data_IF_026759856390
#
_entry.id   IF_026759856390
#
_cell.length_a   1.000
_cell.length_b   1.000
_cell.length_c   1.000
_cell.angle_alpha   90.00
_cell.angle_beta   90.00
_cell.angle_gamma   90.00
#
_symmetry.space_group_name_H-M   'P 1'
#
loop_
_entity.id
_entity.type
_entity.pdbx_description
1 polymer ?
#
# COMPACT_ATOMS: atom_id res chain seq x y z
N UNK A 1 0.87 6.07 3.62
CA UNK A 1 -0.25 4.81 3.89
C UNK A 1 0.55 3.76 4.66
N UNK A 2 1.96 3.05 4.14
CA UNK A 2 2.57 2.32 5.07
C UNK A 2 2.84 2.45 6.39
N UNK A 3 3.26 4.08 6.91
CA UNK A 3 2.46 4.51 8.39
C UNK A 3 1.62 4.17 8.80
N UNK A 4 0.69 4.48 8.58
CA UNK A 4 -0.58 4.27 8.92
C UNK A 4 -1.45 3.32 8.88
N UNK A 5 -0.79 2.50 8.16
CA UNK A 5 -1.14 0.77 7.88
C UNK A 5 -0.67 0.18 9.36
N UNK A 6 1.11 0.28 9.33
CA UNK A 6 1.69 -0.43 10.75
C UNK A 6 1.38 0.35 11.93
N UNK A 7 0.79 1.45 12.46
CA UNK A 7 0.29 2.05 13.27
C UNK A 7 -0.76 1.52 13.88
N UNK A 8 -1.95 1.70 13.07
CA UNK A 8 -3.04 0.56 13.22
C UNK A 8 -2.90 -1.34 13.60
N UNK A 9 -2.08 -1.77 12.76
CA UNK A 9 -1.48 -2.99 13.26
C UNK A 9 -0.84 -3.22 14.48
N UNK A 10 -0.11 -2.17 14.90
CA UNK A 10 0.63 -2.83 16.32
C UNK A 10 0.07 -1.51 17.31
N UNK A 11 -1.16 -1.47 17.31
CA UNK A 11 -2.17 -0.95 18.63
C UNK A 11 -2.81 -0.12 18.51
N UNK A 12 -2.61 0.60 17.09
CA UNK A 12 -3.79 2.00 16.93
C UNK A 12 -2.88 3.07 16.67
N UNK A 13 -3.90 4.43 16.71
CA UNK A 13 -3.27 5.65 17.45
C UNK A 13 -3.37 5.86 18.65
N UNK A 14 -2.61 5.68 19.70
CA UNK A 14 -2.76 5.18 21.01
C UNK A 14 -0.98 5.25 21.71
N UNK A 15 -0.88 4.78 23.03
CA UNK A 15 0.27 4.63 22.83
C UNK A 15 1.33 3.56 22.59
N UNK A 16 0.57 2.30 22.91
CA UNK A 16 1.12 0.90 22.13
C UNK A 16 1.41 1.37 20.87
N UNK A 17 0.49 1.69 19.74
CA UNK A 17 0.95 1.95 18.62
C UNK A 17 2.32 2.79 18.43
N UNK A 18 2.02 3.75 19.31
CA UNK A 18 3.48 4.72 18.88
C UNK A 18 4.29 4.50 19.89
N UNK A 19 4.29 3.53 20.64
CA UNK A 19 5.66 2.87 21.28
C UNK A 19 6.22 2.10 20.00
N UNK A 20 5.93 1.14 19.31
CA UNK A 20 5.97 0.38 18.33
C UNK A 20 6.56 1.30 17.29
N UNK A 21 5.93 2.25 16.50
CA UNK A 21 6.29 3.40 15.88
C UNK A 21 7.86 3.93 16.05
N UNK A 22 7.54 4.33 17.08
CA UNK A 22 9.39 4.59 17.79
C UNK A 22 10.03 3.54 17.70
N UNK A 23 9.77 2.52 18.05
CA UNK A 23 11.14 1.27 18.20
C UNK A 23 10.98 1.36 16.74
N UNK A 24 10.47 0.92 16.04
CA UNK A 24 10.52 1.17 14.25
C UNK A 24 11.38 2.01 13.47
N UNK A 25 11.14 3.09 14.03
CA UNK A 25 12.57 4.70 13.67
C UNK A 25 13.72 4.21 13.91
N UNK A 26 13.87 3.74 15.36
CA UNK A 26 14.79 3.17 15.99
C UNK A 26 15.57 2.41 14.96
N UNK A 27 14.84 1.56 14.61
CA UNK A 27 15.47 0.29 14.08
C UNK A 27 15.66 0.71 12.25
N UNK A 28 15.16 1.69 11.85
CA UNK A 28 15.50 2.16 10.29
C UNK A 28 16.87 2.71 10.13
N UNK A 29 17.55 3.22 11.50
CA UNK A 29 18.91 3.51 11.83
C UNK A 29 19.00 4.31 10.23
N UNK A 30 18.21 5.92 10.54
CA UNK A 30 18.40 6.88 9.74
C UNK A 30 17.57 6.68 8.53
N UNK A 31 17.45 5.54 7.79
CA UNK A 31 17.07 4.98 6.64
C UNK A 31 15.70 5.23 5.45
N UNK A 32 15.51 6.51 5.99
CA UNK A 32 14.25 6.65 5.38
C UNK A 32 14.43 7.52 3.99
N UNK A 33 13.77 6.49 3.04
CA UNK A 33 14.14 7.36 1.97
C UNK A 33 13.15 7.85 1.38
N UNK A 34 13.06 8.56 0.10
CA UNK A 34 12.43 10.20 -0.06
C UNK A 34 11.39 9.58 -1.33
N UNK A 35 11.80 8.48 -1.81
CA UNK A 35 10.29 7.40 -2.89
C UNK A 35 10.40 6.20 -2.44
N UNK A 36 9.31 5.34 -2.56
CA UNK A 36 8.79 4.48 -2.87
C UNK A 36 10.02 3.43 -3.65
N UNK A 37 10.09 4.24 -4.93
CA UNK A 37 11.11 3.44 -5.85
C UNK A 37 12.63 3.07 -5.12
N UNK A 38 13.22 3.89 -4.21
CA UNK A 38 14.26 3.69 -3.65
C UNK A 38 14.37 2.30 -2.73
N UNK A 39 12.90 2.26 -2.28
CA UNK A 39 13.48 0.92 -1.30
C UNK A 39 12.97 -0.28 -1.91
N UNK A 40 12.32 -0.58 -3.18
CA UNK A 40 12.24 -2.44 -3.21
C UNK A 40 13.26 -2.34 -4.02
N UNK A 41 14.18 -1.11 -5.29
CA UNK A 41 14.96 -1.13 -6.37
C UNK A 41 16.32 -1.59 -5.08
N UNK A 42 16.67 -0.40 -3.61
CA UNK A 42 17.41 -1.02 -2.85
C UNK A 42 17.11 -2.25 -2.19
N UNK A 43 16.27 -3.10 -2.18
CA UNK A 43 16.29 -4.39 -1.86
C UNK A 43 16.72 -5.51 -2.92
N UNK A 44 16.23 -4.79 -4.19
CA UNK A 44 16.63 -5.83 -5.04
C UNK A 44 18.15 -5.86 -5.35
N UNK A 45 18.60 -4.22 -5.28
CA UNK A 45 20.68 -4.60 -5.14
C UNK A 45 21.21 -4.95 -4.46
N UNK A 46 20.47 -5.50 -3.22
CA UNK A 46 20.84 -5.92 -1.95
C UNK A 46 21.80 -4.58 -1.18
N UNK A 47 21.27 -3.76 -1.25
CA UNK A 47 21.56 -2.30 -0.63
C UNK A 47 20.92 -2.42 1.02
N UNK A 48 19.48 -3.00 1.05
CA UNK A 48 18.90 -3.15 1.87
C UNK A 48 18.07 -4.31 2.17
N UNK A 49 17.98 -5.02 3.61
CA UNK A 49 18.09 -6.55 3.63
C UNK A 49 16.44 -6.79 3.86
N UNK A 50 15.17 -5.39 3.70
CA UNK A 50 14.22 -5.69 4.30
C UNK A 50 13.43 -4.34 3.69
N UNK A 51 12.50 -4.14 3.45
CA UNK A 51 11.88 -2.84 2.61
C UNK A 51 9.94 -3.34 2.80
N UNK A 52 9.81 -2.45 3.14
CA UNK A 52 8.35 -2.16 2.90
C UNK A 52 7.79 -1.39 1.92
N UNK A 53 7.13 -2.16 1.24
CA UNK A 53 6.50 -1.39 -0.25
C UNK A 53 5.06 -1.95 -0.39
N UNK A 54 4.46 -1.49 -1.61
CA UNK A 54 3.61 -2.37 -2.26
C UNK A 54 3.59 -3.29 -3.07
N UNK A 55 2.29 -4.24 -3.11
CA UNK A 55 2.63 -5.59 -3.77
C UNK A 55 3.00 -5.49 -5.31
N UNK A 56 2.57 -4.38 -5.87
CA UNK A 56 2.48 -4.48 -7.76
C UNK A 56 4.67 -4.71 -7.72
N UNK A 57 5.50 -3.43 -7.17
CA UNK A 57 6.35 -3.42 -7.26
C UNK A 57 7.52 -4.53 -6.90
N UNK A 58 6.94 -5.21 -5.75
CA UNK A 58 7.75 -6.48 -5.22
C UNK A 58 7.08 -7.51 -5.82
N UNK A 59 6.27 -7.69 -6.43
CA UNK A 59 5.90 -8.96 -7.71
C UNK A 59 6.58 -8.37 -8.97
N UNK A 60 6.21 -7.30 -9.20
CA UNK A 60 7.30 -6.79 -10.77
C UNK A 60 8.86 -7.26 -10.33
N UNK A 61 9.74 -6.44 -9.07
CA UNK A 61 11.01 -7.03 -9.12
C UNK A 61 11.03 -8.69 -8.85
N UNK A 62 10.50 -9.59 -8.22
CA UNK A 62 10.03 -10.67 -8.45
C UNK A 62 10.11 -11.20 -9.85
N UNK A 63 9.44 -10.99 -10.25
CA UNK A 63 9.56 -11.68 -11.39
C UNK A 63 10.43 -11.44 -12.67
N UNK A 64 11.10 -9.93 -12.44
CA UNK A 64 12.38 -9.81 -13.22
C UNK A 64 13.58 -10.16 -12.80
N UNK A 65 13.36 -11.26 -11.95
CA UNK A 65 14.44 -12.15 -11.66
C UNK A 65 15.20 -11.39 -10.20
N UNK A 66 14.98 -10.82 -9.37
CA UNK A 66 15.51 -9.96 -8.27
C UNK A 66 15.48 -11.30 -7.12
N UNK A 67 16.61 -11.41 -6.95
CA UNK A 67 16.29 -12.06 -5.71
C UNK A 67 16.33 -11.80 -3.93
N UNK A 68 14.63 -11.78 -3.78
CA UNK A 68 13.69 -11.39 -2.99
C UNK A 68 12.97 -11.98 -2.72
N UNK A 69 12.12 -11.91 -1.57
CA UNK A 69 11.01 -12.51 -0.97
C UNK A 69 9.79 -11.46 -0.72
N UNK A 70 8.90 -11.81 -1.22
CA UNK A 70 8.18 -10.82 -1.00
C UNK A 70 7.31 -11.34 0.09
N UNK A 71 6.97 -10.94 1.10
CA UNK A 71 6.40 -11.18 2.71
C UNK A 71 4.94 -10.68 3.01
N UNK A 72 4.12 -11.08 3.63
CA UNK A 72 2.62 -10.36 4.24
C UNK A 72 2.82 -10.75 5.59
N UNK A 73 2.42 -9.80 6.44
CA UNK A 73 2.51 -9.41 7.49
C UNK A 73 1.61 -10.53 8.57
N UNK A 74 2.05 -11.44 9.11
CA UNK A 74 0.88 -12.08 9.74
C UNK A 74 -0.32 -11.28 10.39
N UNK A 75 0.02 -10.18 11.00
CA UNK A 75 -1.24 -8.76 11.59
C UNK A 75 -1.94 -8.33 10.89
N UNK A 76 -1.06 -8.52 9.48
CA UNK A 76 -2.14 -8.31 8.15
C UNK A 76 -1.83 -7.56 7.35
N UNK A 77 -2.04 -7.23 5.98
CA UNK A 77 -1.84 -6.08 5.06
C UNK A 77 -3.02 -5.55 4.67
N UNK A 78 -3.02 -4.16 4.27
CA UNK A 78 -4.03 -2.99 3.43
C UNK A 78 -4.22 -3.33 2.49
N UNK A 79 -5.56 -3.52 1.86
CA UNK A 79 -6.14 -3.49 0.61
C UNK A 79 -6.87 -2.41 0.63
N UNK A 80 -5.94 -1.23 0.31
CA UNK A 80 -6.33 0.35 0.26
C UNK A 80 -7.03 0.63 -1.18
N UNK A 81 -8.21 0.51 -1.74
CA UNK A 81 -8.60 0.26 -2.79
C UNK A 81 -8.27 2.01 -3.44
N UNK A 82 -8.12 1.76 -5.20
CA UNK A 82 -7.72 2.98 -5.57
C UNK A 82 -9.06 3.62 -6.48
N UNK A 83 -9.43 4.72 -5.65
CA UNK A 83 -10.61 4.93 -6.22
C UNK A 83 -10.51 5.74 -7.36
N UNK A 84 -11.59 5.94 -8.17
CA UNK A 84 -12.36 6.82 -9.28
C UNK A 84 -13.24 7.51 -9.42
N UNK A 85 -13.16 8.57 -9.52
CA UNK A 85 -14.27 9.17 -9.49
C UNK A 85 -14.45 10.40 -10.40
N UNK A 86 -15.61 11.30 -10.92
CA UNK A 86 -15.90 11.97 -11.78
C UNK A 86 -16.55 13.48 -11.27
N UNK A 87 -15.24 14.35 -11.69
CA UNK A 87 -15.56 15.63 -11.21
C UNK A 87 -16.58 16.33 -11.99
N UNK A 88 -17.16 17.14 -10.52
CA UNK A 88 -17.97 17.74 -10.25
C UNK A 88 -18.63 19.17 -11.23
N UNK A 89 -19.46 19.05 -12.26
CA UNK A 89 -19.31 19.95 -13.75
C UNK A 89 -18.44 19.40 -14.76
N UNK A 90 -18.34 18.57 -14.82
CA UNK A 90 -17.11 17.78 -15.71
C UNK A 90 -18.46 18.02 -17.26
N UNK A 91 -17.24 18.45 -18.15
CA UNK A 91 -17.77 19.79 -19.56
C UNK A 91 -18.07 18.41 -20.52
N UNK A 92 -18.00 16.95 -20.08
CA UNK A 92 -17.88 15.58 -20.93
C UNK A 92 -18.69 14.74 -20.28
N UNK A 93 -19.62 15.10 -19.11
CA UNK A 93 -20.04 13.87 -18.10
C UNK A 93 -20.43 12.52 -18.54
N UNK A 94 -20.79 12.36 -20.10
CA UNK A 94 -21.42 11.00 -20.47
C UNK A 94 -19.92 10.23 -20.71
N UNK A 95 -18.90 11.17 -21.41
CA UNK A 95 -17.95 10.34 -21.84
C UNK A 95 -17.37 9.89 -20.48
N UNK A 96 -17.19 11.13 -19.38
CA UNK A 96 -16.61 10.47 -18.12
C UNK A 96 -17.71 9.33 -17.63
N UNK A 97 -18.88 8.93 -17.52
CA UNK A 97 -19.10 8.18 -16.66
C UNK A 97 -18.98 6.31 -17.89
N UNK A 98 -18.80 6.69 -19.19
CA UNK A 98 -18.45 5.79 -19.69
C UNK A 98 -17.20 5.24 -19.63
N UNK A 99 -16.16 6.10 -19.50
CA UNK A 99 -14.56 5.97 -18.77
C UNK A 99 -14.80 5.09 -17.64
N UNK A 100 -15.47 5.43 -16.20
CA UNK A 100 -15.94 5.20 -15.48
C UNK A 100 -16.30 3.24 -15.39
N UNK A 101 -16.75 3.43 -16.50
CA UNK A 101 -17.66 2.04 -16.56
C UNK A 101 -16.63 0.79 -17.36
N UNK A 102 -16.05 1.98 -18.19
CA UNK A 102 -15.19 0.84 -19.15
C UNK A 102 -13.87 0.20 -17.82
N UNK A 103 -13.45 1.12 -16.90
CA UNK A 103 -11.79 0.86 -16.02
C UNK A 103 -12.46 0.16 -15.03
N UNK A 104 -14.01 0.03 -14.69
CA UNK A 104 -14.53 -1.35 -13.93
C UNK A 104 -14.98 -2.46 -14.52
N UNK A 105 -15.11 -2.38 -16.37
CA UNK A 105 -15.85 -3.68 -16.57
C UNK A 105 -15.02 -4.92 -16.47
N UNK A 106 -15.48 -5.93 -16.79
CA UNK A 106 -14.73 -7.35 -16.60
C UNK A 106 -13.55 -6.98 -17.07
N UNK A 107 -13.61 -6.27 -18.95
CA UNK A 107 -12.17 -6.78 -19.68
C UNK A 107 -11.26 -6.20 -18.88
N UNK A 108 -11.48 -4.40 -18.66
CA UNK A 108 -10.23 -3.95 -17.78
C UNK A 108 -9.83 -4.47 -16.65
N UNK A 109 -10.63 -5.54 -15.81
CA UNK A 109 -10.78 -5.70 -14.34
C UNK A 109 -9.91 -7.15 -14.83
N UNK A 110 -9.93 -7.43 -15.78
CA UNK A 110 -9.16 -8.92 -15.92
C UNK A 110 -7.52 -8.97 -16.42
N UNK A 111 -7.64 -7.46 -16.76
CA UNK A 111 -6.17 -7.48 -17.13
C UNK A 111 -5.33 -6.97 -16.01
N UNK A 112 -5.66 -6.70 -14.64
CA UNK A 112 -5.18 -6.53 -13.58
C UNK A 112 -3.89 -7.05 -12.97
N UNK A 113 -4.29 -8.53 -12.57
CA UNK A 113 -3.75 -9.15 -12.43
C UNK A 113 -2.06 -9.82 -13.27
N UNK A 114 -2.38 -9.70 -14.84
CA UNK A 114 -1.06 -9.29 -15.65
C UNK A 114 -0.65 -7.72 -14.96
N UNK A 115 -0.75 -7.27 -14.59
CA UNK A 115 0.15 -5.80 -14.21
C UNK A 115 0.67 -5.91 -12.78
N UNK A 116 -0.13 -6.99 -11.92
CA UNK A 116 0.69 -7.32 -10.46
C UNK A 116 -0.30 -6.31 -9.68
N UNK A 117 -1.88 -6.01 -10.38
CA UNK A 117 -2.65 -5.04 -9.26
C UNK A 117 -3.98 -6.33 -9.26
N UNK A 118 -4.64 -6.19 -7.93
CA UNK A 118 -5.28 -6.97 -7.70
C UNK A 118 -6.90 -6.16 -8.52
N UNK A 119 -7.83 -6.89 -8.83
CA UNK A 119 -8.86 -6.59 -9.16
C UNK A 119 -10.27 -6.57 -8.23
N UNK A 120 -11.04 -5.13 -8.29
CA UNK A 120 -11.83 -4.45 -6.82
C UNK A 120 -12.92 -5.97 -7.57
N UNK A 121 -13.32 -6.32 -8.49
CA UNK A 121 -14.69 -7.48 -9.02
C UNK A 121 -14.24 -8.89 -8.35
N UNK A 122 -15.03 -9.27 -7.73
CA UNK A 122 -15.20 -10.72 -6.99
C UNK A 122 -15.63 -12.18 -7.93
N UNK A 123 -15.60 -11.92 -8.84
CA UNK A 123 -16.06 -12.54 -10.48
C UNK A 123 -14.81 -12.62 -11.13
N UNK A 124 -13.57 -12.34 -10.89
CA UNK A 124 -12.34 -12.36 -11.61
C UNK A 124 -11.53 -13.28 -10.99
N UNK A 125 -11.10 -14.42 -10.92
CA UNK A 125 -9.72 -15.25 -10.93
C UNK A 125 -8.41 -14.18 -10.37
N UNK A 126 -7.83 -14.32 -9.53
CA UNK A 126 -6.59 -13.88 -9.27
C UNK A 126 -5.31 -15.03 -9.97
N UNK A 127 -4.51 -14.01 -10.55
CA UNK A 127 -3.15 -15.08 -11.19
C UNK A 127 -3.15 -15.72 -9.93
N UNK A 128 -2.17 -17.05 -10.32
CA UNK A 128 -1.51 -18.27 -9.49
C UNK A 128 -0.68 -17.62 -8.62
N UNK A 129 0.42 -16.51 -9.45
CA UNK A 129 1.25 -16.05 -8.44
C UNK A 129 1.17 -15.06 -7.21
N UNK A 130 0.06 -14.67 -6.96
CA UNK A 130 -0.66 -13.34 -6.02
C UNK A 130 -1.32 -14.73 -4.77
N UNK A 131 -1.34 -14.33 -3.59
CA UNK A 131 -1.36 -14.82 -2.63
C UNK A 131 -3.20 -14.91 -2.69
N UNK A 132 -4.19 -15.43 -2.23
CA UNK A 132 -5.57 -15.17 -2.29
C UNK A 132 -6.07 -14.07 -1.55
N UNK A 133 -7.22 -13.19 -1.45
CA UNK A 133 -7.46 -12.04 -0.59
C UNK A 133 -7.60 -12.52 1.09
N UNK A 134 -8.16 -13.65 1.05
CA UNK A 134 -8.11 -14.09 2.50
C UNK A 134 -7.03 -15.09 3.30
N UNK A 135 -5.52 -14.35 2.55
CA UNK A 135 -5.01 -15.17 3.18
C UNK A 135 -4.37 -13.53 3.29
N UNK A 136 -4.52 -12.53 3.10
CA UNK A 136 -3.44 -11.42 3.36
C UNK A 136 -3.77 -10.45 4.98
N UNK A 137 -4.49 -11.15 5.72
CA UNK A 137 -5.26 -10.64 6.88
C UNK A 137 -6.45 -9.43 6.25
N UNK A 138 -6.61 -8.35 7.01
CA UNK A 138 -7.76 -7.23 6.58
C UNK A 138 -7.16 -6.48 8.13
N UNK A 139 -6.54 -4.95 8.10
CA UNK A 139 -6.65 -4.16 8.96
C UNK A 139 -7.49 -2.50 8.77
N UNK A 140 -8.34 -2.92 9.80
CA UNK A 140 -9.95 -1.84 9.75
C UNK A 140 -8.90 -0.46 9.09
N UNK A 141 -8.82 0.17 7.96
CA UNK A 141 -8.52 1.25 7.69
C UNK A 141 -9.99 1.91 7.04
N UNK A 142 -9.76 3.00 7.56
CA UNK A 142 -11.11 4.12 7.47
C UNK A 142 -10.50 5.52 6.61
N UNK A 143 -10.59 5.71 5.33
CA UNK A 143 -10.18 6.67 4.60
C UNK A 143 -10.03 7.88 5.22
N UNK A 144 -11.75 8.37 5.58
CA UNK A 144 -11.92 9.37 6.01
C UNK A 144 -11.27 10.00 7.21
N UNK A 145 -11.09 9.24 8.13
CA UNK A 145 -10.40 9.29 9.25
C UNK A 145 -9.01 9.51 9.40
N UNK A 146 -8.32 8.77 8.36
CA UNK A 146 -6.77 9.08 8.08
C UNK A 146 -6.64 10.39 7.09
N UNK A 147 -7.81 10.66 6.01
CA UNK A 147 -7.39 12.16 5.76
C UNK A 147 -7.69 13.12 6.84
N UNK A 148 -8.95 13.47 7.63
CA UNK A 148 -8.79 14.17 8.86
C UNK A 148 -8.03 14.44 9.77
N UNK A 149 -7.00 13.25 9.94
CA UNK A 149 -5.92 13.00 10.86
C UNK A 149 -4.61 13.48 10.26
N UNK A 150 -4.73 13.75 9.13
CA UNK A 150 -3.12 13.05 8.08
C UNK A 150 -2.31 14.56 8.25
N UNK A 151 -2.80 15.41 8.80
CA UNK A 151 -1.63 16.27 8.84
C UNK A 151 -0.54 16.23 10.71
N UNK A 152 -1.81 16.06 11.45
CA UNK A 152 -1.16 14.64 13.19
C UNK A 152 -0.46 13.95 12.85
N UNK A 153 -0.47 13.06 12.27
CA UNK A 153 0.19 11.72 12.27
C UNK A 153 1.23 11.95 11.21
N UNK A 154 1.38 12.89 10.48
CA UNK A 154 2.91 13.53 9.54
C UNK A 154 3.73 14.09 10.99
N UNK A 155 2.69 15.12 11.31
CA UNK A 155 3.98 15.99 12.66
C UNK A 155 4.59 14.89 13.45
N UNK A 156 3.48 13.84 14.26
CA UNK A 156 4.12 12.93 15.01
C UNK A 156 5.25 12.44 14.65
N UNK A 157 4.67 11.71 13.62
CA UNK A 157 6.24 10.67 12.88
C UNK A 157 7.26 11.48 12.49
N UNK A 158 7.39 12.82 12.18
CA UNK A 158 8.56 13.77 11.84
C UNK A 158 9.35 13.61 13.19
N UNK A 159 8.29 14.16 14.20
CA UNK A 159 9.33 14.13 15.49
C UNK A 159 9.61 13.14 16.09
N UNK A 160 9.00 12.09 15.84
CA UNK A 160 9.94 10.94 15.99
C UNK A 160 11.63 10.26 14.87
N UNK A 161 11.44 10.83 13.80
CA UNK A 161 12.73 10.77 12.92
C UNK A 161 13.62 11.95 13.51
N UNK A 162 12.87 12.94 13.18
CA UNK A 162 14.02 14.16 13.81
C UNK A 162 14.58 14.17 15.01
N UNK A 163 14.18 13.56 16.19
CA UNK A 163 14.64 12.53 17.49
C UNK A 163 15.67 11.85 17.65
N UNK A 164 16.00 11.06 15.97
CA UNK A 164 16.91 10.45 15.92
C UNK A 164 18.66 11.40 15.33
#
# INVERSE_FOLDING_TARGET
MALVIQLLSMGGDNETGWTYMKRFVEALDGKVLSSSSAVYEGVADGRYAVGITYEEAALKSARAGADLKVVYPVEGSSKVPSPIAIIKGARNLGNARKFVDYILSKEVQTVMGDINRRTVRTDIQLPANMVPNNKLGDIPYDPLWVGGNKQRLLDRWNQLIDAQ
#
